data_IF_347976106719
#
_entry.id   IF_347976106719
#
_cell.length_a   1.000
_cell.length_b   1.000
_cell.length_c   1.000
_cell.angle_alpha   90.00
_cell.angle_beta   90.00
_cell.angle_gamma   90.00
#
_symmetry.space_group_name_H-M   'P 1'
#
loop_
_entity.id
_entity.type
_entity.pdbx_description
1 polymer ?
#
# COMPACT_ATOMS: atom_id res chain seq x y z
N UNK A 1 -16.46 -40.12 -5.68
CA UNK A 1 -17.37 -39.28 -4.72
C UNK A 1 -16.36 -37.86 -4.73
N UNK A 2 -16.68 -36.92 -6.14
CA UNK A 2 -15.39 -35.53 -6.19
C UNK A 2 -15.55 -34.46 -5.23
N UNK A 3 -14.59 -34.36 -4.48
CA UNK A 3 -14.68 -32.71 -3.55
C UNK A 3 -14.43 -31.89 -4.43
N UNK A 4 -15.96 -31.17 -5.11
CA UNK A 4 -15.56 -29.85 -5.32
C UNK A 4 -15.20 -28.83 -4.49
N UNK A 5 -14.00 -28.46 -4.73
CA UNK A 5 -13.41 -27.58 -4.31
C UNK A 5 -14.04 -25.81 -4.63
N UNK A 6 -14.63 -25.52 -3.14
CA UNK A 6 -14.95 -24.05 -3.99
C UNK A 6 -13.72 -23.52 -4.00
N UNK A 7 -13.60 -23.07 -5.38
CA UNK A 7 -13.08 -22.37 -5.90
C UNK A 7 -13.15 -20.70 -5.72
N UNK A 8 -12.39 -20.65 -4.29
CA UNK A 8 -12.79 -18.77 -3.91
C UNK A 8 -12.82 -18.13 -5.89
N UNK A 9 -13.82 -17.55 -6.14
CA UNK A 9 -13.22 -15.99 -6.87
C UNK A 9 -13.39 -15.40 -6.39
N UNK A 10 -12.08 -14.93 -5.96
CA UNK A 10 -11.92 -12.94 -5.33
C UNK A 10 -13.05 -12.42 -6.49
N UNK A 11 -13.64 -11.71 -6.27
CA UNK A 11 -14.03 -10.80 -7.39
C UNK A 11 -13.00 -9.90 -7.96
N UNK A 12 -13.31 -10.24 -9.50
CA UNK A 12 -12.28 -9.41 -10.43
C UNK A 12 -12.50 -8.35 -10.44
N UNK A 13 -12.44 -7.06 -9.31
CA UNK A 13 -11.56 -5.96 -9.47
C UNK A 13 -9.99 -5.70 -10.05
N UNK A 14 -9.79 -6.93 -10.00
CA UNK A 14 -7.84 -7.08 -10.56
C UNK A 14 -7.95 -6.88 -11.80
N UNK A 15 -7.91 -5.59 -12.44
CA UNK A 15 -8.03 -5.50 -14.11
C UNK A 15 -6.25 -5.84 -14.66
N UNK A 16 -6.78 -6.78 -15.33
CA UNK A 16 -5.08 -6.71 -16.40
C UNK A 16 -4.27 -5.41 -15.94
N UNK A 17 -3.21 -5.55 -15.46
CA UNK A 17 -2.53 -4.65 -15.83
C UNK A 17 -1.23 -3.97 -14.30
N UNK A 18 -0.66 -3.00 -14.23
CA UNK A 18 0.58 -2.60 -13.56
C UNK A 18 -0.33 -2.67 -11.94
N UNK A 19 -1.71 -1.86 -12.12
CA UNK A 19 -2.39 -1.61 -10.75
C UNK A 19 -3.16 -3.21 -10.24
N UNK A 20 -3.71 -4.28 -11.02
CA UNK A 20 -3.65 -5.31 -10.39
C UNK A 20 -2.44 -6.08 -9.89
N UNK A 21 -1.23 -6.32 -10.48
CA UNK A 21 0.05 -6.73 -10.44
C UNK A 21 0.22 -5.93 -8.70
N UNK A 22 0.35 -4.25 -8.60
CA UNK A 22 0.77 -4.18 -6.81
C UNK A 22 -0.55 -4.86 -6.19
N UNK A 23 -1.85 -4.98 -6.41
CA UNK A 23 -3.09 -5.23 -5.36
C UNK A 23 -2.62 -6.79 -5.34
N UNK A 24 -1.63 -7.74 -6.01
CA UNK A 24 -1.75 -9.03 -6.02
C UNK A 24 -0.41 -9.72 -5.29
N UNK A 25 0.36 -8.08 -5.05
CA UNK A 25 1.81 -8.33 -4.60
C UNK A 25 1.98 -8.86 -2.86
N UNK A 26 2.47 -9.94 -2.46
CA UNK A 26 3.12 -10.86 -1.08
C UNK A 26 2.68 -9.35 0.13
N UNK A 27 2.43 -9.94 0.87
CA UNK A 27 2.12 -9.11 2.37
C UNK A 27 3.29 -8.51 2.46
N UNK A 28 4.64 -9.57 2.57
CA UNK A 28 6.07 -9.09 2.79
C UNK A 28 6.78 -8.21 1.78
N UNK A 29 6.63 -8.17 0.46
CA UNK A 29 7.22 -7.59 -0.98
C UNK A 29 6.26 -5.73 -0.85
N UNK A 30 4.67 -5.99 0.21
CA UNK A 30 3.97 -4.78 -0.24
C UNK A 30 4.40 -4.02 1.25
N UNK A 31 5.41 -4.73 2.26
CA UNK A 31 6.23 -4.11 3.19
C UNK A 31 7.01 -3.29 3.12
N UNK A 32 8.18 -4.07 2.73
CA UNK A 32 9.02 -3.43 1.97
C UNK A 32 9.07 -2.28 1.08
N UNK A 33 7.67 -2.64 0.23
CA UNK A 33 7.92 -1.23 -0.78
C UNK A 33 7.09 -0.56 0.04
N UNK A 34 6.40 -0.10 0.86
CA UNK A 34 5.81 0.98 1.86
C UNK A 34 6.97 1.54 2.86
N UNK A 35 7.93 0.86 3.49
CA UNK A 35 9.00 1.24 4.28
C UNK A 35 10.07 2.10 2.86
N UNK A 36 10.04 2.01 1.60
CA UNK A 36 11.00 2.38 1.03
C UNK A 36 10.31 3.65 0.21
N UNK A 37 8.56 3.63 0.28
CA UNK A 37 7.93 5.21 -0.50
C UNK A 37 8.39 5.71 0.72
N UNK A 38 8.15 5.20 2.19
CA UNK A 38 8.28 6.15 3.43
C UNK A 38 9.08 6.93 3.35
N UNK A 39 10.52 5.63 3.62
CA UNK A 39 11.74 6.68 3.35
C UNK A 39 12.43 7.37 2.63
N UNK A 40 11.92 7.27 1.12
CA UNK A 40 12.21 8.27 -0.16
C UNK A 40 11.52 9.59 0.46
N UNK A 41 10.38 9.71 0.78
CA UNK A 41 9.83 10.99 1.46
C UNK A 41 10.46 11.65 2.79
N UNK A 42 10.84 10.91 3.77
CA UNK A 42 11.80 11.53 4.45
C UNK A 42 13.20 11.69 3.86
N UNK A 43 13.93 11.44 2.86
CA UNK A 43 15.24 11.33 2.22
C UNK A 43 15.16 12.89 1.64
N UNK A 44 14.26 13.35 1.37
CA UNK A 44 13.67 14.82 0.51
C UNK A 44 14.11 15.78 1.65
N UNK A 45 13.87 15.83 2.69
CA UNK A 45 14.63 16.79 3.53
C UNK A 45 15.72 16.89 4.28
N UNK A 46 16.62 16.26 3.94
CA UNK A 46 17.96 15.87 4.06
C UNK A 46 18.33 17.32 2.99
N UNK A 47 17.92 17.73 2.07
CA UNK A 47 18.49 18.59 1.13
C UNK A 47 17.36 19.86 0.78
N UNK A 48 17.23 20.80 2.33
CA UNK A 48 16.45 21.48 1.81
C UNK A 48 16.54 22.73 0.78
N UNK A 49 15.43 22.66 0.17
CA UNK A 49 15.51 23.26 -1.94
C UNK A 49 15.78 22.37 -2.74
N UNK A 50 16.20 21.16 -2.65
CA UNK A 50 16.37 20.58 -3.72
C UNK A 50 14.75 19.33 -3.69
N UNK A 51 14.40 18.68 -2.07
CA UNK A 51 13.51 18.19 -1.55
C UNK A 51 12.06 18.60 -2.23
N UNK A 52 11.88 19.95 -1.93
CA UNK A 52 11.16 20.73 -2.70
C UNK A 52 10.26 20.47 -4.15
N UNK A 53 11.77 20.37 -4.61
CA UNK A 53 11.77 19.94 -6.37
C UNK A 53 11.02 19.10 -6.70
N UNK A 54 11.88 17.71 -6.22
CA UNK A 54 11.62 16.64 -5.96
C UNK A 54 10.32 16.32 -5.52
N UNK A 55 9.55 16.74 -4.81
CA UNK A 55 7.94 16.31 -4.42
C UNK A 55 6.81 16.92 -5.20
N UNK A 56 7.51 17.32 -5.55
CA UNK A 56 6.33 18.06 -7.10
C UNK A 56 6.11 16.55 -8.27
N UNK A 57 6.79 15.92 -8.18
CA UNK A 57 6.86 14.50 -8.95
C UNK A 57 6.87 13.49 -8.18
N UNK A 58 7.12 13.44 -7.13
CA UNK A 58 7.33 12.29 -5.66
C UNK A 58 6.46 12.26 -5.51
N UNK A 59 5.37 13.27 -4.80
CA UNK A 59 3.92 13.43 -4.13
C UNK A 59 3.40 12.47 -4.93
N UNK A 60 2.43 13.07 -6.20
CA UNK A 60 1.98 12.39 -7.17
C UNK A 60 2.01 10.63 -7.33
N UNK A 61 3.63 10.51 -7.46
CA UNK A 61 4.08 9.18 -7.62
C UNK A 61 3.63 8.15 -6.17
N UNK A 62 4.07 8.78 -5.46
CA UNK A 62 4.13 8.13 -3.92
C UNK A 62 2.45 7.43 -4.11
N UNK A 63 1.97 8.79 -3.94
CA UNK A 63 -0.01 8.62 -3.67
C UNK A 63 -0.24 7.87 -4.50
N UNK A 64 0.09 7.80 -6.43
CA UNK A 64 -0.57 6.93 -6.84
C UNK A 64 0.27 4.99 -6.81
N UNK A 65 1.16 5.24 -6.22
CA UNK A 65 1.83 4.04 -5.14
C UNK A 65 0.85 3.15 -4.37
N UNK A 66 0.57 4.07 -3.54
CA UNK A 66 -0.01 3.76 -2.18
C UNK A 66 -1.53 3.29 -2.87
N UNK A 67 -2.28 4.07 -3.75
CA UNK A 67 -3.60 3.82 -4.05
C UNK A 67 -3.66 2.67 -4.70
N UNK A 68 -2.09 2.04 -5.56
CA UNK A 68 -2.02 1.01 -6.20
C UNK A 68 -2.16 -0.56 -5.70
N UNK A 69 -1.11 -0.35 -4.64
CA UNK A 69 -0.61 -1.23 -3.39
C UNK A 69 -2.57 -1.78 -2.50
N UNK A 70 -2.88 -0.38 -2.37
CA UNK A 70 -3.67 -1.01 -1.01
C UNK A 70 -5.43 -0.26 -1.64
N UNK A 71 -5.62 0.54 -2.80
CA UNK A 71 -6.84 0.86 -3.02
C UNK A 71 -7.67 2.13 -1.93
N UNK A 72 -6.62 2.41 -1.60
CA UNK A 72 -7.24 3.11 -0.14
C UNK A 72 -6.87 5.08 -1.10
N UNK A 73 -8.03 5.41 -1.21
CA UNK A 73 -7.70 7.29 -1.59
C UNK A 73 -7.68 7.84 -0.16
N UNK A 74 -8.13 7.57 1.10
CA UNK A 74 -7.50 7.97 2.09
C UNK A 74 -6.28 8.02 2.50
N UNK A 75 -5.52 6.95 2.87
CA UNK A 75 -4.21 7.05 2.46
C UNK A 75 -3.23 7.55 1.20
N UNK A 76 -3.74 7.12 0.15
CA UNK A 76 -3.16 7.99 -0.84
C UNK A 76 -3.31 9.68 -0.78
N UNK A 77 -4.32 10.26 -0.65
CA UNK A 77 -4.26 11.42 -0.07
C UNK A 77 -3.56 12.15 1.07
N UNK A 78 -3.50 11.16 2.04
CA UNK A 78 -2.49 11.59 3.54
C UNK A 78 -0.86 11.31 2.64
N UNK A 79 -0.51 10.49 2.16
CA UNK A 79 0.46 10.39 1.78
C UNK A 79 0.92 11.75 1.02
N UNK A 80 -0.05 12.04 -0.27
CA UNK A 80 0.03 12.99 -0.83
C UNK A 80 0.77 14.35 -0.50
N UNK A 81 -0.65 14.72 0.68
CA UNK A 81 -0.49 15.81 1.31
C UNK A 81 0.74 16.26 2.43
N UNK A 82 1.24 14.72 2.73
CA UNK A 82 2.70 14.62 3.91
C UNK A 82 3.44 15.45 2.74
N UNK A 83 3.80 15.03 1.57
CA UNK A 83 5.07 14.93 0.24
C UNK A 83 5.03 16.63 -0.04
N UNK A 84 3.65 17.11 0.34
CA UNK A 84 3.43 18.42 -0.55
C UNK A 84 3.74 19.42 0.63
N UNK A 85 3.33 18.92 2.01
CA UNK A 85 3.15 19.78 2.78
C UNK A 85 5.20 20.16 3.72
N UNK A 86 6.00 21.01 3.44
CA UNK A 86 7.04 20.79 4.03
C UNK A 86 7.11 20.67 5.80
N UNK A 87 7.91 19.27 5.99
CA UNK A 87 7.88 18.99 7.99
C UNK A 87 6.97 18.73 8.13
N UNK A 88 6.15 17.95 7.27
CA UNK A 88 4.92 16.72 8.08
C UNK A 88 4.98 15.57 7.57
N UNK A 89 6.08 15.32 6.44
CA UNK A 89 6.53 13.68 6.34
C UNK A 89 7.34 12.53 7.68
N UNK A 90 6.92 13.22 9.13
CA UNK A 90 7.17 12.31 9.99
C UNK A 90 6.60 11.08 10.21
N UNK A 91 5.16 11.00 9.32
CA UNK A 91 3.81 10.31 9.16
C UNK A 91 4.72 9.05 8.52
N UNK A 92 5.16 7.62 8.62
CA UNK A 92 4.65 6.58 7.75
C UNK A 92 3.90 6.08 7.38
N UNK A 93 3.29 6.92 6.28
CA UNK A 93 1.70 6.91 5.71
C UNK A 93 1.38 5.58 4.83
N UNK A 94 2.64 4.91 4.33
CA UNK A 94 2.62 3.82 2.88
C UNK A 94 2.57 2.43 4.11
N UNK A 95 3.50 2.59 5.64
CA UNK A 95 3.66 1.62 6.49
C UNK A 95 2.10 1.46 6.93
N UNK A 96 1.59 2.51 7.45
CA UNK A 96 0.15 2.54 8.34
C UNK A 96 -0.54 1.87 7.24
N UNK A 97 -0.65 2.28 5.92
CA UNK A 97 -1.62 1.39 4.99
C UNK A 97 -1.56 0.22 4.83
N UNK A 98 -0.56 -0.81 5.09
CA UNK A 98 -0.07 -2.13 5.24
C UNK A 98 -0.24 -2.53 6.61
N UNK A 99 -0.14 -1.75 7.32
CA UNK A 99 -0.65 -2.34 8.32
C UNK A 99 -1.96 -2.80 8.90
N UNK A 100 -2.97 -1.75 8.24
CA UNK A 100 -4.33 -1.91 8.08
C UNK A 100 -4.43 -3.06 7.00
N UNK A 101 -4.03 -2.80 5.97
CA UNK A 101 -4.31 -4.22 4.78
C UNK A 101 -4.22 -5.54 5.68
N UNK A 102 -3.03 -5.62 6.19
CA UNK A 102 -2.31 -6.83 6.89
C UNK A 102 -3.47 -7.15 7.61
N UNK A 103 -3.84 -6.05 8.89
CA UNK A 103 -4.68 -6.60 9.54
C UNK A 103 -5.88 -6.96 9.27
N UNK A 104 -6.22 -6.49 8.23
CA UNK A 104 -7.85 -6.89 7.71
C UNK A 104 -7.52 -8.32 6.82
N UNK A 105 -6.49 -8.51 6.25
CA UNK A 105 -6.35 -10.02 5.48
C UNK A 105 -6.47 -11.27 6.83
N UNK A 106 -5.76 -10.74 7.67
CA UNK A 106 -5.39 -11.61 8.78
C UNK A 106 -6.75 -11.94 9.70
N UNK A 107 -7.98 -11.14 9.60
CA UNK A 107 -9.11 -11.24 9.97
C UNK A 107 -9.89 -12.01 9.46
N UNK A 108 -9.58 -11.76 8.25
CA UNK A 108 -10.28 -12.74 6.96
C UNK A 108 -9.95 -14.00 6.92
N UNK A 109 -8.50 -14.23 7.19
CA UNK A 109 -8.23 -15.98 7.46
C UNK A 109 -8.84 -16.43 8.45
N UNK A 110 -8.56 -15.69 9.60
CA UNK A 110 -9.41 -16.06 10.78
C UNK A 110 -10.84 -16.73 10.92
N UNK A 111 -11.56 -15.63 9.90
CA UNK A 111 -13.03 -15.77 10.13
C UNK A 111 -13.43 -16.84 8.97
N UNK A 112 -12.60 -17.62 8.17
CA UNK A 112 -12.58 -18.71 7.30
C UNK A 112 -12.77 -19.88 7.85
N UNK A 113 -13.40 -20.77 7.71
CA UNK A 113 -13.52 -21.69 8.58
C UNK A 113 -12.87 -23.15 7.63
N UNK A 114 -12.16 -22.49 6.42
CA UNK A 114 -11.61 -23.22 5.81
C UNK A 114 -10.05 -23.16 5.42
N UNK A 115 -9.71 -21.94 5.88
CA UNK A 115 -8.16 -21.47 5.97
C UNK A 115 -7.34 -22.50 6.43
N UNK A 116 -7.54 -23.66 6.97
CA UNK A 116 -6.81 -24.37 7.88
C UNK A 116 -5.65 -23.85 8.95
N UNK A 117 -6.16 -23.13 9.44
CA UNK A 117 -5.52 -22.27 10.47
C UNK A 117 -6.11 -22.27 12.24
N UNK A 118 -6.44 -24.11 12.18
CA UNK A 118 -6.82 -24.24 13.90
C UNK A 118 -5.85 -25.23 14.34
#
# INVERSE_FOLDING_TARGET
MGSRRPQYSMPDDSGAGLIGLFRRLPPAVKLALSILVDLVGCFTYLFPAVGEVADVWWAPLSASIIYAMYGSVFYAVLGFAEEMLPGTDLIPTASLAWMYDYYKRRRRLARDPNSGAM
#
